data_IF_961440110882
#
_entry.id   IF_961440110882
#
_cell.length_a   1.000
_cell.length_b   1.000
_cell.length_c   1.000
_cell.angle_alpha   90.00
_cell.angle_beta   90.00
_cell.angle_gamma   90.00
#
_symmetry.space_group_name_H-M   'P 1'
#
loop_
_entity.id
_entity.type
_entity.pdbx_description
1 polymer ?
#
# COMPACT_ATOMS: atom_id res chain seq x y z
N UNK A 1 -23.09 -10.65 0.97
CA UNK A 1 -23.65 -9.85 0.53
C UNK A 1 -24.04 -10.06 -0.52
N UNK A 2 -25.66 -9.68 -1.03
CA UNK A 2 -26.36 -9.97 -2.25
C UNK A 2 -26.50 -8.61 -3.23
N UNK A 3 -26.09 -8.44 -4.17
CA UNK A 3 -26.09 -7.89 -5.16
C UNK A 3 -27.41 -7.27 -5.60
N UNK A 4 -28.46 -6.37 -5.15
CA UNK A 4 -30.01 -6.11 -5.79
C UNK A 4 -29.67 -5.57 -7.05
N UNK A 5 -31.06 -5.85 -7.95
CA UNK A 5 -31.51 -5.30 -8.87
C UNK A 5 -31.13 -4.15 -9.13
N UNK A 6 -31.67 -3.17 -8.27
CA UNK A 6 -31.35 -1.77 -8.40
C UNK A 6 -30.25 -1.21 -7.13
N UNK A 7 -29.37 -0.33 -7.78
CA UNK A 7 -28.46 0.15 -7.43
C UNK A 7 -28.74 1.65 -6.93
N UNK A 8 -29.22 2.07 -5.95
CA UNK A 8 -29.05 3.78 -5.35
C UNK A 8 -28.12 4.44 -4.69
N UNK A 9 -27.61 4.98 -5.03
CA UNK A 9 -25.99 6.00 -4.98
C UNK A 9 -26.66 7.65 -4.14
N UNK A 10 -26.58 7.45 -2.91
CA UNK A 10 -26.97 9.03 -2.47
C UNK A 10 -25.74 9.36 -2.05
N UNK A 11 -25.33 10.68 -2.31
CA UNK A 11 -24.28 11.52 -2.14
C UNK A 11 -24.51 13.10 -1.38
N UNK A 12 -23.75 13.26 -0.91
CA UNK A 12 -24.18 15.33 -0.12
C UNK A 12 -22.40 15.75 -1.04
N UNK A 13 -22.95 16.71 -1.58
CA UNK A 13 -21.43 17.49 -1.83
C UNK A 13 -20.53 18.14 -0.61
N UNK A 14 -19.56 17.74 -0.48
CA UNK A 14 -18.42 18.55 0.66
C UNK A 14 -18.04 19.93 0.36
N UNK A 15 -17.79 19.64 -0.62
CA UNK A 15 -17.04 20.69 -1.50
C UNK A 15 -16.78 20.68 -3.13
N UNK A 16 -16.48 21.88 -3.37
CA UNK A 16 -15.94 22.20 -4.97
C UNK A 16 -13.97 21.70 -4.95
N UNK A 17 -13.73 21.50 -6.31
CA UNK A 17 -12.62 20.86 -6.08
C UNK A 17 -12.02 22.15 -7.16
N UNK A 18 -10.72 22.71 -6.93
CA UNK A 18 -9.89 23.24 -8.06
C UNK A 18 -10.28 23.05 -9.32
N UNK A 19 -10.18 22.00 -9.36
CA UNK A 19 -9.96 20.99 -10.88
C UNK A 19 -10.09 19.66 -10.51
N UNK A 20 -10.39 19.09 -11.23
CA UNK A 20 -9.85 17.27 -11.56
C UNK A 20 -8.96 16.63 -11.74
N UNK A 21 -8.58 15.28 -12.28
CA UNK A 21 -7.25 15.11 -12.04
C UNK A 21 -6.22 15.73 -13.28
N UNK A 22 -7.08 16.44 -14.07
CA UNK A 22 -6.22 17.61 -14.91
C UNK A 22 -6.75 18.66 -14.53
N UNK A 23 -6.19 20.43 -14.59
CA UNK A 23 -6.43 21.17 -14.78
C UNK A 23 -7.90 21.71 -15.57
N UNK A 24 -7.84 21.48 -16.78
CA UNK A 24 -9.25 21.37 -17.57
C UNK A 24 -10.55 21.07 -17.14
N UNK A 25 -10.01 19.91 -16.21
CA UNK A 25 -11.57 19.11 -15.65
C UNK A 25 -11.88 20.00 -14.57
N UNK A 26 -13.74 19.83 -14.31
CA UNK A 26 -13.98 20.30 -12.86
C UNK A 26 -14.64 19.40 -12.32
N UNK A 27 -14.00 19.40 -10.85
CA UNK A 27 -14.80 18.04 -10.04
C UNK A 27 -14.86 18.91 -8.49
N UNK A 28 -15.44 18.37 -7.26
CA UNK A 28 -16.50 17.84 -6.24
C UNK A 28 -16.04 16.99 -5.60
N UNK A 29 -15.74 17.31 -4.64
CA UNK A 29 -16.21 15.93 -3.22
C UNK A 29 -17.11 15.50 -2.92
N UNK A 30 -17.91 14.29 -2.47
CA UNK A 30 -19.26 14.58 -2.19
C UNK A 30 -19.05 13.38 -0.98
N UNK A 31 -20.12 13.63 -0.26
CA UNK A 31 -19.73 12.74 1.04
C UNK A 31 -21.13 11.32 0.62
N UNK A 32 -21.26 10.00 1.20
CA UNK A 32 -21.91 9.12 1.34
C UNK A 32 -22.57 9.38 3.15
N UNK A 33 -23.80 9.81 3.27
CA UNK A 33 -24.53 10.54 4.22
C UNK A 33 -24.69 8.90 5.28
N UNK A 34 -24.57 7.38 4.81
CA UNK A 34 -24.17 6.29 5.37
C UNK A 34 -22.76 5.49 6.10
N UNK A 35 -21.91 6.63 5.51
CA UNK A 35 -20.90 5.52 5.70
C UNK A 35 -20.44 7.09 7.16
N UNK A 36 -20.05 6.32 8.40
CA UNK A 36 -19.44 7.07 9.56
C UNK A 36 -18.17 6.31 9.79
N UNK A 37 -17.06 5.98 9.07
CA UNK A 37 -16.03 5.76 9.58
C UNK A 37 -14.89 7.04 9.54
N UNK A 38 -13.41 6.52 10.13
CA UNK A 38 -12.39 7.55 9.69
C UNK A 38 -11.79 7.31 8.53
N UNK A 39 -11.87 8.42 7.38
CA UNK A 39 -11.69 8.77 6.19
C UNK A 39 -10.97 9.65 5.36
N UNK A 40 -10.24 9.66 4.22
CA UNK A 40 -10.26 10.98 4.44
C UNK A 40 -10.85 11.95 3.66
N UNK A 41 -11.99 11.67 2.96
CA UNK A 41 -13.14 12.25 2.81
C UNK A 41 -14.07 13.76 3.73
N UNK A 42 -13.44 13.02 5.14
CA UNK A 42 -14.27 13.18 6.31
C UNK A 42 -13.24 14.22 6.95
N UNK A 43 -11.90 14.04 6.87
CA UNK A 43 -10.91 14.62 7.43
C UNK A 43 -11.01 16.29 7.58
N UNK A 44 -10.43 16.65 8.94
CA UNK A 44 -10.24 17.86 9.15
C UNK A 44 -8.78 18.20 8.84
N UNK A 45 -9.02 19.34 7.44
CA UNK A 45 -7.75 19.92 7.19
C UNK A 45 -7.34 21.04 8.50
N UNK A 46 -6.07 20.91 9.02
CA UNK A 46 -5.76 21.67 10.16
C UNK A 46 -4.69 22.79 9.59
N UNK A 47 -4.09 23.01 8.23
CA UNK A 47 -3.37 23.65 7.73
C UNK A 47 -3.24 23.37 6.37
N UNK A 48 -2.36 24.57 5.61
CA UNK A 48 -2.12 24.23 4.29
C UNK A 48 -3.07 24.52 3.18
N UNK A 49 -2.89 24.62 1.94
CA UNK A 49 -3.64 24.98 0.76
C UNK A 49 -4.82 23.76 1.03
N UNK A 50 -5.39 24.53 -0.13
CA UNK A 50 -6.80 23.66 -0.40
C UNK A 50 -6.60 22.30 -1.03
N UNK A 51 -7.10 21.19 -1.08
CA UNK A 51 -6.68 19.81 -1.19
C UNK A 51 -7.36 20.03 -2.62
N UNK A 52 -6.59 19.02 -3.63
CA UNK A 52 -6.95 18.95 -5.33
C UNK A 52 -7.43 17.41 -5.10
N UNK A 53 -8.31 17.21 -6.40
CA UNK A 53 -8.63 15.92 -6.71
C UNK A 53 -7.81 15.03 -6.44
N UNK A 54 -6.43 14.83 -6.69
CA UNK A 54 -5.30 13.87 -7.01
C UNK A 54 -5.16 14.06 -5.37
N UNK A 55 -4.66 15.11 -4.36
CA UNK A 55 -4.29 14.89 -3.17
C UNK A 55 -5.34 13.93 -1.88
N UNK A 56 -6.42 14.35 -2.87
CA UNK A 56 -7.99 13.14 -1.79
C UNK A 56 -7.52 11.56 -2.03
N UNK A 57 -7.76 11.68 -3.69
CA UNK A 57 -7.43 10.05 -3.82
C UNK A 57 -6.06 9.75 -3.65
N UNK A 58 -4.66 10.05 -3.48
CA UNK A 58 -3.48 10.15 -3.18
C UNK A 58 -3.76 9.44 -1.01
N UNK A 59 -4.32 10.82 -0.54
CA UNK A 59 -4.30 10.21 0.59
C UNK A 59 -5.16 9.31 1.36
N UNK A 60 -6.06 9.40 0.14
CA UNK A 60 -6.75 7.71 0.56
C UNK A 60 -6.24 7.02 0.60
N UNK A 61 -5.42 6.14 -0.99
CA UNK A 61 -4.45 5.05 -0.86
C UNK A 61 -3.40 5.14 -0.19
N UNK A 62 -3.05 5.75 0.76
CA UNK A 62 -1.79 6.29 1.59
C UNK A 62 -2.67 5.48 3.19
N UNK A 63 -3.64 6.07 3.30
CA UNK A 63 -4.08 5.70 4.51
C UNK A 63 -5.33 5.09 4.84
N UNK A 64 -5.25 4.21 3.86
CA UNK A 64 -6.14 2.78 3.08
C UNK A 64 -4.96 1.94 3.74
N UNK A 65 -3.96 1.90 3.39
CA UNK A 65 -2.65 0.86 2.95
C UNK A 65 -2.43 0.86 4.62
N UNK A 66 -1.91 2.06 5.13
CA UNK A 66 -1.27 2.56 6.63
C UNK A 66 -2.03 2.01 7.87
N UNK A 67 -3.40 1.86 7.16
CA UNK A 67 -4.53 1.14 8.43
C UNK A 67 -4.33 -0.45 8.45
N UNK A 68 -3.77 -0.95 7.59
CA UNK A 68 -3.46 -2.49 7.76
C UNK A 68 -2.07 -3.25 8.34
N UNK A 69 -1.80 -2.10 9.41
CA UNK A 69 -0.64 -2.30 10.11
C UNK A 69 -1.42 -1.98 11.71
N UNK A 70 -0.97 -2.61 12.78
CA UNK A 70 -0.81 -2.54 13.87
C UNK A 70 0.74 -1.58 14.28
N UNK A 71 1.53 -2.06 14.16
CA UNK A 71 2.51 -1.68 14.53
C UNK A 71 3.17 0.07 14.20
N UNK A 72 3.56 0.58 15.38
CA UNK A 72 4.02 2.08 14.19
C UNK A 72 4.29 1.85 12.52
N UNK A 73 3.39 2.68 11.75
CA UNK A 73 3.64 2.46 10.35
C UNK A 73 3.92 4.26 9.67
N UNK A 74 4.24 3.61 8.60
CA UNK A 74 4.42 4.94 7.86
C UNK A 74 4.40 4.42 6.33
N UNK A 75 3.08 5.22 5.42
CA UNK A 75 3.03 4.90 3.94
C UNK A 75 3.43 6.00 3.31
N UNK A 76 3.77 5.99 2.09
CA UNK A 76 4.69 7.47 1.30
C UNK A 76 3.86 6.66 0.17
N UNK A 77 2.91 7.53 -0.47
CA UNK A 77 2.61 7.28 -1.88
C UNK A 77 2.64 8.43 -2.80
N UNK A 78 2.35 8.27 -4.08
CA UNK A 78 2.71 8.94 -5.30
C UNK A 78 2.04 8.40 -6.78
N UNK A 79 0.84 8.98 -6.80
CA UNK A 79 -0.41 8.71 -8.02
C UNK A 79 -0.86 7.50 -7.48
N UNK A 80 -1.52 6.95 -6.53
CA UNK A 80 -1.57 6.08 -5.94
C UNK A 80 -1.35 5.10 -5.61
N UNK A 81 -0.16 5.06 -5.72
CA UNK A 81 0.63 3.74 -5.44
C UNK A 81 1.52 4.29 -4.24
N UNK A 82 2.00 2.81 -3.18
CA UNK A 82 3.38 3.32 -2.25
C UNK A 82 4.64 2.98 -3.41
N UNK A 83 5.44 4.41 -2.89
CA UNK A 83 6.68 4.38 -2.92
C UNK A 83 7.67 4.26 -2.04
N UNK A 84 7.31 3.80 -0.96
CA UNK A 84 7.54 3.15 0.25
C UNK A 84 6.73 2.61 1.36
N UNK A 85 7.18 1.57 2.38
CA UNK A 85 5.96 1.28 3.21
C UNK A 85 7.27 1.01 4.70
N UNK A 86 6.94 1.27 5.47
CA UNK A 86 7.47 0.47 6.58
C UNK A 86 7.12 0.67 8.17
N UNK A 87 7.09 -0.42 8.96
CA UNK A 87 6.52 -0.78 10.49
C UNK A 87 7.69 -0.86 10.65
N UNK A 88 7.79 -0.17 12.34
CA UNK A 88 9.04 0.09 12.95
C UNK A 88 8.17 0.28 14.52
N UNK A 89 9.30 0.07 15.65
CA UNK A 89 9.09 0.19 16.78
C UNK A 89 9.05 1.47 16.84
N UNK A 90 8.85 2.89 16.02
CA UNK A 90 8.46 3.99 16.18
C UNK A 90 8.00 4.46 14.70
N UNK A 91 7.29 5.48 14.88
CA UNK A 91 7.04 6.05 13.48
C UNK A 91 8.26 6.55 13.16
N UNK A 92 9.14 7.55 13.67
CA UNK A 92 10.73 7.90 13.64
C UNK A 92 11.30 6.58 12.58
N UNK A 93 11.45 6.30 13.02
CA UNK A 93 12.07 4.89 12.32
C UNK A 93 11.62 3.56 11.19
N UNK A 94 10.31 4.16 11.25
CA UNK A 94 9.73 3.50 10.39
C UNK A 94 9.13 4.61 9.36
N UNK A 95 9.12 6.01 9.17
CA UNK A 95 9.59 7.15 8.12
C UNK A 95 10.85 7.30 7.31
N UNK A 96 11.82 6.66 8.46
CA UNK A 96 13.16 7.10 7.77
C UNK A 96 13.13 5.75 6.89
N UNK A 97 12.99 4.39 7.30
CA UNK A 97 12.82 3.14 5.83
C UNK A 97 12.05 3.39 4.65
N UNK A 98 10.71 4.15 5.29
CA UNK A 98 9.82 4.14 4.10
C UNK A 98 10.20 4.75 2.98
N UNK A 99 10.79 6.04 3.54
CA UNK A 99 11.86 7.05 2.95
C UNK A 99 12.84 6.51 2.18
N UNK A 100 13.81 5.34 2.89
CA UNK A 100 14.95 4.67 1.90
C UNK A 100 14.46 4.27 0.54
N UNK A 101 13.18 3.76 0.39
CA UNK A 101 12.72 2.76 -0.38
C UNK A 101 12.95 3.19 -2.25
N UNK A 102 12.49 4.58 -1.48
CA UNK A 102 12.31 5.31 -3.22
C UNK A 102 12.46 7.08 -2.71
N UNK A 103 13.69 7.61 -2.25
CA UNK A 103 13.83 9.13 -1.66
C UNK A 103 13.12 9.84 -3.25
N UNK A 104 13.25 9.67 -4.20
CA UNK A 104 13.05 10.21 -5.68
C UNK A 104 11.70 10.78 -5.77
N UNK A 105 10.80 9.18 -5.31
CA UNK A 105 8.70 9.19 -5.83
C UNK A 105 9.00 9.72 -4.33
N UNK A 106 9.31 9.70 -2.94
CA UNK A 106 8.94 10.17 -2.26
C UNK A 106 8.62 12.19 -2.55
N UNK A 107 9.46 12.63 -3.05
CA UNK A 107 9.22 13.89 -3.18
C UNK A 107 8.25 14.71 -3.93
N UNK A 108 7.29 15.23 -3.12
CA UNK A 108 5.85 15.62 -3.61
C UNK A 108 4.99 14.48 -3.44
N UNK A 109 5.29 13.66 -2.56
CA UNK A 109 4.27 12.55 -2.45
C UNK A 109 3.16 13.06 -0.83
N UNK A 110 2.47 12.18 -0.78
CA UNK A 110 1.78 11.81 0.39
C UNK A 110 2.06 10.76 1.80
N UNK A 111 2.39 11.52 3.09
CA UNK A 111 2.71 10.61 4.04
C UNK A 111 1.46 10.91 5.17
N UNK A 112 0.98 9.24 5.00
CA UNK A 112 0.13 8.24 6.06
C UNK A 112 0.63 7.91 7.27
N UNK A 113 0.09 7.99 7.94
CA UNK A 113 0.85 7.66 9.74
C UNK A 113 -0.43 7.00 10.29
N UNK A 114 -0.34 5.51 10.79
CA UNK A 114 -1.13 4.74 11.63
C UNK A 114 -0.89 5.27 13.30
N UNK A 115 -0.28 6.46 13.84
CA UNK A 115 -0.46 6.49 15.01
C UNK A 115 -0.14 8.30 14.64
N UNK A 116 -0.22 9.48 16.11
CA UNK A 116 -0.18 10.05 16.02
C UNK A 116 1.35 10.91 15.90
N UNK A 117 1.34 12.20 15.22
CA UNK A 117 2.34 12.86 14.35
C UNK A 117 2.59 13.82 15.44
N UNK A 118 3.77 13.26 16.04
CA UNK A 118 4.74 14.07 17.35
C UNK A 118 5.51 15.40 16.54
N UNK A 119 5.94 16.34 16.84
CA UNK A 119 7.07 17.61 16.93
C UNK A 119 8.60 16.57 16.34
N UNK A 120 8.99 15.60 16.62
CA UNK A 120 9.84 15.14 16.45
C UNK A 120 10.25 14.79 15.03
N UNK A 121 8.93 13.76 14.29
CA UNK A 121 8.56 13.54 13.14
C UNK A 121 8.84 14.70 12.51
N UNK A 122 7.55 15.31 12.66
CA UNK A 122 6.93 16.70 11.91
C UNK A 122 8.33 17.28 11.55
N UNK A 123 9.88 17.34 12.37
CA UNK A 123 10.71 18.19 11.67
C UNK A 123 11.43 17.76 10.44
N UNK A 124 11.44 16.29 10.56
CA UNK A 124 12.01 15.64 9.58
C UNK A 124 10.84 15.76 8.02
N UNK A 125 10.25 15.63 8.63
CA UNK A 125 8.77 16.07 7.00
C UNK A 125 9.39 16.92 6.59
N UNK A 126 9.43 17.84 7.20
CA UNK A 126 10.05 19.70 6.35
C UNK A 126 11.27 19.32 5.90
N UNK A 127 11.91 18.21 5.89
CA UNK A 127 12.92 18.45 4.67
C UNK A 127 12.86 17.82 3.49
N UNK A 128 12.13 17.03 3.63
CA UNK A 128 11.45 16.86 1.94
C UNK A 128 10.33 18.08 1.55
N UNK A 129 10.16 17.79 0.51
CA UNK A 129 8.61 18.67 -0.60
C UNK A 129 7.48 17.47 -0.34
N UNK A 130 6.41 17.94 0.67
CA UNK A 130 5.28 16.65 0.59
C UNK A 130 3.99 17.53 0.32
N UNK A 131 3.48 17.16 -0.11
CA UNK A 131 1.69 17.59 -0.91
C UNK A 131 0.75 17.75 0.78
N UNK A 132 0.67 16.35 1.42
CA UNK A 132 0.28 15.93 2.08
C UNK A 132 0.23 15.10 3.58
N UNK A 133 0.27 15.64 4.64
CA UNK A 133 0.22 14.31 5.65
C UNK A 133 -0.85 14.03 6.45
N UNK A 134 -1.22 12.87 6.48
CA UNK A 134 -2.16 12.02 6.88
C UNK A 134 -2.00 11.56 8.11
N UNK A 135 -3.05 11.91 9.55
CA UNK A 135 -2.65 11.00 10.54
C UNK A 135 -3.93 10.79 11.54
N UNK A 136 -4.49 9.86 12.02
CA UNK A 136 -5.11 9.96 13.51
C UNK A 136 -5.50 10.91 13.69
N UNK A 137 -4.23 11.69 14.67
CA UNK A 137 -4.02 12.97 15.31
C UNK A 137 -2.59 13.91 15.04
N UNK A 138 -2.97 15.04 14.83
CA UNK A 138 -1.56 15.71 14.88
C UNK A 138 -1.25 16.52 16.41
N UNK A 139 -0.08 16.35 16.68
CA UNK A 139 0.16 17.10 18.09
C UNK A 139 0.00 18.55 17.66
N UNK A 140 -0.18 19.28 18.65
CA UNK A 140 -0.21 20.87 18.67
C UNK A 140 1.46 21.84 18.27
N UNK A 141 2.59 20.87 18.71
CA UNK A 141 3.65 21.25 18.81
C UNK A 141 4.03 20.83 17.17
N UNK A 142 3.51 19.15 16.30
CA UNK A 142 3.72 19.08 15.34
C UNK A 142 3.29 20.07 14.12
N UNK A 143 1.76 20.66 14.53
CA UNK A 143 1.17 21.14 13.79
C UNK A 143 2.21 22.59 13.39
N UNK A 144 2.47 23.54 14.48
CA UNK A 144 3.61 24.38 14.72
C UNK A 144 4.67 23.72 13.52
N UNK A 145 5.36 23.01 13.41
CA UNK A 145 6.18 22.88 12.97
C UNK A 145 6.20 22.48 11.48
N UNK A 146 5.03 21.93 10.97
CA UNK A 146 4.66 21.55 9.78
C UNK A 146 3.91 22.85 8.97
N UNK A 147 3.49 23.85 10.19
CA UNK A 147 2.57 25.07 9.04
C UNK A 147 3.59 25.94 8.81
N UNK A 148 4.70 26.10 9.35
CA UNK A 148 5.76 26.45 8.44
C UNK A 148 5.86 26.31 7.28
N UNK A 149 5.77 25.24 6.64
CA UNK A 149 5.33 25.13 5.17
C UNK A 149 4.21 25.07 4.64
N UNK A 150 3.76 26.62 3.94
CA UNK A 150 2.65 26.66 3.90
C UNK A 150 1.75 25.91 2.75
N UNK A 151 2.39 25.03 1.82
CA UNK A 151 2.06 24.33 1.05
C UNK A 151 1.57 22.80 1.17
N UNK A 152 1.89 22.34 2.63
CA UNK A 152 1.64 20.84 3.00
C UNK A 152 0.62 21.27 3.74
N UNK A 153 -1.01 20.38 3.51
CA UNK A 153 -1.86 20.05 4.10
C UNK A 153 -1.75 19.02 5.20
N UNK A 154 -2.26 19.59 5.97
CA UNK A 154 -2.20 18.35 7.22
C UNK A 154 -3.78 17.77 7.28
N UNK A 155 -3.94 16.67 7.57
CA UNK A 155 -5.13 16.09 7.71
C UNK A 155 -5.59 14.99 9.06
N UNK A 156 -6.00 15.50 9.92
CA UNK A 156 -6.40 14.19 11.10
C UNK A 156 -7.90 13.92 10.68
N UNK A 157 -7.63 12.49 10.95
CA UNK A 157 -8.63 11.42 10.44
C UNK A 157 -9.90 11.48 12.01
N UNK A 158 -9.17 11.12 13.04
CA UNK A 158 -9.73 11.18 14.25
C UNK A 158 -9.55 9.73 14.86
N UNK A 159 -9.25 8.68 13.91
CA UNK A 159 -8.82 7.47 14.42
C UNK A 159 -8.04 6.98 12.63
N UNK A 160 -8.45 5.60 12.76
CA UNK A 160 -8.03 4.84 12.02
C UNK A 160 -9.25 3.67 11.45
N UNK A 161 -9.32 3.85 9.94
CA UNK A 161 -10.03 2.49 9.65
C UNK A 161 -10.03 1.33 9.81
N UNK A 162 -10.81 0.50 9.77
CA UNK A 162 -11.14 -1.04 10.10
C UNK A 162 -10.69 -1.81 8.69
N UNK A 163 -9.44 -1.77 8.61
CA UNK A 163 -8.85 -2.80 7.13
C UNK A 163 -10.00 -3.94 6.96
N UNK A 164 -10.62 -4.60 8.21
CA UNK A 164 -11.44 -6.02 7.65
C UNK A 164 -12.71 -5.67 7.33
N UNK A 165 -13.58 -4.21 7.95
CA UNK A 165 -14.96 -3.78 7.16
C UNK A 165 -14.77 -4.30 6.07
N UNK A 166 -16.10 -5.23 5.97
CA UNK A 166 -16.72 -5.52 5.04
C UNK A 166 -17.43 -4.20 4.75
N UNK A 167 -17.31 -3.94 3.18
CA UNK A 167 -17.82 -2.34 2.37
C UNK A 167 -17.93 -3.02 0.88
N UNK A 168 -18.86 -1.88 0.29
CA UNK A 168 -18.75 -1.93 -1.04
C UNK A 168 -17.44 -0.76 -1.62
N UNK A 169 -17.51 -0.93 -2.64
CA UNK A 169 -16.45 -0.76 -3.76
C UNK A 169 -17.59 -0.33 -4.88
N UNK A 170 -17.44 1.02 -5.43
CA UNK A 170 -18.10 1.33 -6.84
C UNK A 170 -17.22 1.78 -7.52
N UNK A 171 -17.07 1.49 -9.03
CA UNK A 171 -16.36 1.62 -9.88
C UNK A 171 -17.23 2.06 -11.50
N UNK A 172 -17.01 3.61 -11.86
CA UNK A 172 -17.93 3.86 -12.70
C UNK A 172 -17.20 3.44 -14.17
N UNK A 173 -18.19 2.80 -15.42
CA UNK A 173 -17.97 2.31 -16.63
C UNK A 173 -18.12 3.57 -17.34
N UNK A 174 -17.95 3.19 -18.77
CA UNK A 174 -18.83 3.95 -19.71
C UNK A 174 -20.14 3.31 -20.33
N UNK A 175 -21.24 4.08 -19.42
CA UNK A 175 -22.56 3.77 -19.18
C UNK A 175 -23.06 3.26 -17.94
N UNK A 176 -21.97 3.03 -16.93
CA UNK A 176 -23.25 2.29 -15.99
C UNK A 176 -22.08 2.44 -14.72
N UNK A 177 -22.09 1.44 -13.94
CA UNK A 177 -21.25 1.02 -12.25
C UNK A 177 -21.02 -0.27 -11.97
N UNK A 178 -19.45 -0.83 -11.94
CA UNK A 178 -19.41 -2.14 -11.15
C UNK A 178 -19.53 -1.68 -9.65
N UNK A 179 -20.35 -2.70 -9.18
CA UNK A 179 -19.91 -2.97 -7.41
C UNK A 179 -19.70 -4.05 -7.22
N UNK A 180 -18.54 -4.27 -6.31
CA UNK A 180 -18.13 -5.30 -5.62
C UNK A 180 -17.75 -4.94 -4.16
N UNK A 181 -17.59 -6.04 -3.17
CA UNK A 181 -17.07 -5.86 -1.85
C UNK A 181 -16.09 -5.44 -1.87
N UNK A 182 -14.83 -4.81 -0.72
CA UNK A 182 -14.18 -4.40 -0.75
C UNK A 182 -13.70 -5.68 -0.32
N UNK A 183 -12.06 -5.59 -0.98
CA UNK A 183 -10.94 -6.30 -0.56
C UNK A 183 -10.33 -6.22 1.12
N UNK A 184 -10.88 -7.16 2.25
CA UNK A 184 -10.66 -6.98 3.23
C UNK A 184 -10.01 -7.72 3.94
N UNK A 185 -9.41 -8.97 3.09
CA UNK A 185 -8.66 -10.19 3.55
C UNK A 185 -7.33 -9.35 3.30
N UNK A 186 -6.40 -10.02 4.14
CA UNK A 186 -4.58 -10.40 4.32
C UNK A 186 -4.72 -11.59 4.97
N UNK A 187 -3.18 -11.98 5.02
CA UNK A 187 -2.94 -13.11 5.61
C UNK A 187 -3.41 -13.53 7.08
N UNK A 188 -4.57 -14.48 7.48
CA UNK A 188 -4.67 -14.55 8.42
C UNK A 188 -4.27 -16.49 8.86
N UNK A 189 -4.25 -16.53 9.82
CA UNK A 189 -4.12 -17.79 10.27
C UNK A 189 -5.19 -18.54 10.67
N UNK A 190 -6.67 -18.48 10.57
CA UNK A 190 -7.39 -18.99 10.50
C UNK A 190 -8.25 -19.04 9.05
N UNK A 191 -8.10 -18.91 7.90
CA UNK A 191 -8.24 -19.34 6.74
C UNK A 191 -7.38 -20.98 6.47
N UNK A 192 -7.84 -21.84 7.31
CA UNK A 192 -7.14 -22.96 7.13
C UNK A 192 -8.15 -23.91 6.33
N UNK A 193 -7.94 -23.37 4.78
CA UNK A 193 -7.68 -24.15 3.38
C UNK A 193 -6.89 -23.70 2.92
N UNK A 194 -6.16 -22.49 3.00
CA UNK A 194 -5.58 -22.01 2.65
C UNK A 194 -4.60 -21.04 3.28
N UNK A 195 -4.40 -20.93 4.02
CA UNK A 195 -3.53 -19.86 4.99
C UNK A 195 -2.68 -20.47 4.92
N UNK A 196 -1.16 -19.74 4.01
CA UNK A 196 -0.20 -19.89 3.95
C UNK A 196 0.45 -21.33 4.53
N UNK A 197 0.08 -22.44 3.05
CA UNK A 197 0.91 -23.14 2.68
C UNK A 197 2.42 -22.85 1.84
N UNK A 198 3.73 -23.75 2.92
CA UNK A 198 4.64 -23.89 2.90
C UNK A 198 4.78 -24.96 0.86
N UNK A 199 5.28 -24.67 0.40
CA UNK A 199 5.05 -25.38 -1.12
C UNK A 199 6.17 -25.57 -1.43
N UNK A 200 7.16 -25.29 -0.54
CA UNK A 200 8.65 -25.95 -1.34
C UNK A 200 9.21 -26.45 0.37
N UNK A 201 10.58 -26.95 0.02
CA UNK A 201 11.08 -28.27 0.92
C UNK A 201 11.74 -27.40 2.19
N UNK A 202 11.92 -25.77 1.64
CA UNK A 202 12.55 -25.17 3.21
C UNK A 202 11.46 -24.47 3.72
N UNK A 203 11.30 -24.46 4.82
CA UNK A 203 9.89 -23.55 5.70
C UNK A 203 10.76 -22.23 5.83
N UNK A 204 9.67 -21.20 6.18
CA UNK A 204 10.48 -20.32 6.50
C UNK A 204 10.61 -19.93 7.36
N UNK A 205 11.79 -19.34 7.59
CA UNK A 205 12.01 -18.37 9.23
C UNK A 205 11.03 -17.78 9.64
N UNK A 206 10.70 -17.45 10.81
CA UNK A 206 10.09 -16.32 12.13
C UNK A 206 10.17 -15.29 11.12
N UNK A 207 11.33 -14.51 10.81
CA UNK A 207 11.41 -13.27 10.15
C UNK A 207 11.03 -13.21 9.07
N UNK A 208 11.40 -14.02 8.25
CA UNK A 208 10.91 -14.29 6.51
C UNK A 208 8.94 -14.45 6.77
N UNK A 209 8.63 -15.00 7.82
CA UNK A 209 7.59 -15.33 7.73
C UNK A 209 6.27 -14.05 8.14
N UNK A 210 6.80 -13.35 9.10
CA UNK A 210 6.57 -11.57 9.27
C UNK A 210 7.16 -10.95 8.22
N UNK A 211 8.06 -11.09 7.62
CA UNK A 211 8.19 -10.24 6.37
C UNK A 211 7.49 -10.02 5.29
N UNK A 212 6.61 -11.76 5.09
CA UNK A 212 5.53 -12.14 4.23
C UNK A 212 4.36 -11.74 4.52
N UNK A 213 4.13 -11.57 5.35
CA UNK A 213 2.76 -10.92 6.29
C UNK A 213 2.79 -9.90 5.89
N UNK A 214 3.44 -8.79 5.96
CA UNK A 214 3.93 -7.53 5.85
C UNK A 214 3.58 -7.16 4.55
N UNK A 215 4.69 -7.97 3.80
CA UNK A 215 4.78 -7.82 2.36
C UNK A 215 3.85 -7.90 1.41
N UNK A 216 2.64 -9.25 1.75
CA UNK A 216 1.46 -9.14 1.69
C UNK A 216 0.22 -7.77 1.14
N UNK A 217 0.23 -7.54 2.34
CA UNK A 217 -0.33 -7.03 3.19
C UNK A 217 -0.24 -4.93 2.15
N UNK A 218 1.37 -5.17 2.00
CA UNK A 218 1.56 -3.99 0.82
C UNK A 218 1.02 -4.16 -0.42
N UNK A 219 1.71 -5.29 -1.08
CA UNK A 219 1.30 -5.83 -2.24
C UNK A 219 -0.44 -5.65 -2.61
N UNK A 220 -0.91 -5.91 -1.47
CA UNK A 220 -2.88 -5.72 -2.30
C UNK A 220 -3.15 -4.08 -2.59
N UNK A 221 -2.22 -3.05 -1.79
CA UNK A 221 -2.26 -1.79 -1.73
C UNK A 221 -1.42 -1.26 -3.15
N UNK A 222 -0.56 -2.16 -3.79
CA UNK A 222 -0.38 -1.59 -5.44
C UNK A 222 -1.19 -2.18 -6.53
N UNK A 223 -0.68 -1.27 -7.81
CA UNK A 223 -1.29 -1.17 -9.13
C UNK A 223 -0.83 -2.45 -9.53
N UNK A 224 -1.66 -3.49 -10.05
CA UNK A 224 -1.66 -4.76 -10.35
C UNK A 224 -1.05 -4.63 -11.86
N UNK A 225 0.16 -5.39 -12.51
CA UNK A 225 0.91 -6.73 -11.49
C UNK A 225 1.59 -5.95 -10.74
N UNK A 226 1.86 -6.54 -9.37
CA UNK A 226 2.15 -5.75 -8.34
C UNK A 226 3.52 -7.15 -8.06
N UNK A 227 4.89 -6.72 -7.54
CA UNK A 227 5.46 -7.01 -7.13
C UNK A 227 6.24 -6.26 -5.90
N UNK A 228 6.17 -6.69 -4.38
CA UNK A 228 7.31 -5.90 -3.30
C UNK A 228 8.08 -6.67 -2.51
N UNK A 229 9.60 -5.86 -2.98
CA UNK A 229 10.46 -6.63 -1.84
C UNK A 229 10.61 -6.17 -0.20
N UNK A 230 10.74 -6.67 0.87
CA UNK A 230 10.53 -6.20 2.26
C UNK A 230 11.77 -7.06 2.58
N UNK A 231 12.60 -6.39 3.59
CA UNK A 231 12.83 -7.05 4.92
C UNK A 231 12.72 -6.24 5.98
N UNK A 232 12.72 -6.75 7.35
CA UNK A 232 13.07 -6.29 8.12
C UNK A 232 11.66 -5.24 9.13
N UNK A 233 10.11 -5.37 8.28
CA UNK A 233 9.12 -4.49 8.02
C UNK A 233 9.69 -3.33 7.36
N UNK A 234 10.01 -3.56 6.16
CA UNK A 234 9.81 -2.14 5.34
C UNK A 234 10.02 -2.70 4.18
N UNK A 235 9.93 -2.00 2.76
CA UNK A 235 9.99 -2.39 1.55
C UNK A 235 10.89 -1.80 0.84
N UNK A 236 11.94 -2.99 0.09
CA UNK A 236 12.84 -2.11 -0.41
C UNK A 236 12.92 -2.00 -1.77
N UNK A 237 11.95 -2.51 -2.47
CA UNK A 237 11.62 -1.96 -3.55
C UNK A 237 10.33 -2.50 -4.22
N UNK A 238 9.67 -1.45 -5.16
CA UNK A 238 8.21 -2.22 -5.41
C UNK A 238 8.16 -1.93 -6.77
N UNK A 239 7.29 -2.63 -7.48
CA UNK A 239 7.05 -2.99 -9.27
C UNK A 239 5.54 -2.68 -9.45
N UNK A 240 5.16 -1.54 -9.82
CA UNK A 240 3.60 -1.19 -9.44
C UNK A 240 2.77 -1.50 -11.37
N UNK A 241 2.08 -1.94 -11.63
CA UNK A 241 1.18 -1.66 -12.48
C UNK A 241 1.84 -2.19 -13.66
N UNK A 242 2.22 -3.09 -13.77
CA UNK A 242 2.70 -3.56 -15.42
C UNK A 242 1.86 -4.87 -15.68
N UNK A 243 2.19 -5.05 -17.26
CA UNK A 243 1.23 -6.15 -18.12
C UNK A 243 1.99 -7.31 -18.11
N UNK A 244 2.82 -7.44 -17.58
CA UNK A 244 3.90 -8.20 -17.53
C UNK A 244 4.32 -8.31 -16.04
N UNK A 245 4.06 -9.84 -15.09
CA UNK A 245 4.78 -9.99 -13.77
C UNK A 245 6.45 -10.03 -13.60
N UNK A 246 7.03 -10.64 -14.47
CA UNK A 246 8.49 -10.73 -14.80
C UNK A 246 8.99 -9.10 -14.38
N UNK A 247 8.66 -8.25 -15.66
CA UNK A 247 8.83 -6.74 -15.53
C UNK A 247 8.81 -5.99 -14.48
N UNK A 248 7.47 -6.24 -13.33
CA UNK A 248 7.86 -6.01 -11.95
C UNK A 248 8.53 -6.39 -11.29
N UNK A 249 8.82 -7.56 -11.56
CA UNK A 249 9.86 -8.40 -10.63
C UNK A 249 11.16 -7.57 -10.58
N UNK A 250 11.68 -7.58 -11.98
CA UNK A 250 12.70 -6.60 -12.84
C UNK A 250 12.86 -4.84 -11.75
N UNK A 251 11.59 -4.64 -12.18
CA UNK A 251 11.41 -3.01 -11.67
C UNK A 251 11.76 -2.83 -10.39
N UNK A 252 11.00 -3.78 -9.68
CA UNK A 252 11.22 -4.00 -8.13
C UNK A 252 13.06 -4.25 -7.43
N UNK A 253 13.56 -5.06 -8.66
CA UNK A 253 14.96 -5.12 -8.04
C UNK A 253 15.61 -3.61 -8.31
N UNK A 254 15.50 -2.99 -9.73
CA UNK A 254 16.27 -2.20 -10.06
C UNK A 254 15.75 -1.41 -9.45
N UNK A 255 14.70 -0.21 -8.76
CA UNK A 255 14.31 0.05 -7.43
C UNK A 255 15.19 0.29 -6.82
N UNK A 256 15.60 -1.17 -6.16
CA UNK A 256 15.98 -1.32 -5.02
C UNK A 256 17.56 -0.95 -4.91
N UNK A 257 18.21 -1.20 -6.13
CA UNK A 257 19.36 -0.92 -6.57
C UNK A 257 19.85 0.84 -6.72
N UNK A 258 18.26 1.30 -7.11
CA UNK A 258 18.92 3.07 -7.36
C UNK A 258 18.72 3.77 -5.58
N UNK A 259 18.18 2.67 -5.44
CA UNK A 259 18.11 3.10 -3.84
C UNK A 259 19.08 2.82 -3.02
N UNK A 260 20.32 1.64 -3.48
CA UNK A 260 21.07 1.07 -3.01
C UNK A 260 21.15 0.17 -1.56
N UNK A 261 19.72 -0.45 -1.55
CA UNK A 261 19.15 -1.36 -0.61
C UNK A 261 19.11 -2.68 -0.78
N UNK A 262 20.24 -3.56 -1.02
CA UNK A 262 20.43 -5.03 -1.18
C UNK A 262 19.38 -5.64 -0.73
N UNK A 263 18.91 -6.36 -1.86
CA UNK A 263 17.90 -7.54 -1.71
C UNK A 263 18.27 -8.59 -1.04
N UNK A 264 19.28 -9.05 -1.01
CA UNK A 264 20.25 -10.10 -0.03
C UNK A 264 19.06 -10.72 0.96
N UNK A 265 18.69 -11.93 1.11
CA UNK A 265 17.69 -12.34 2.14
C UNK A 265 16.35 -11.73 2.44
N UNK A 266 15.68 -10.74 1.31
CA UNK A 266 14.59 -10.01 1.41
C UNK A 266 13.75 -11.26 0.54
N UNK A 267 11.98 -10.86 1.33
CA UNK A 267 10.96 -11.71 1.05
C UNK A 267 10.50 -10.86 -0.05
N UNK A 268 9.72 -11.57 -0.87
CA UNK A 268 9.15 -11.30 -2.40
C UNK A 268 7.30 -11.81 -2.31
N UNK A 269 6.93 -10.91 -1.83
CA UNK A 269 5.56 -10.86 -2.51
C UNK A 269 4.77 -10.43 -3.50
N UNK A 270 3.93 -11.26 -4.22
CA UNK A 270 3.42 -11.34 -5.47
C UNK A 270 1.75 -11.21 -5.38
N UNK A 271 0.85 -10.15 -5.78
CA UNK A 271 -0.21 -10.12 -5.49
C UNK A 271 -1.47 -10.88 -6.59
N UNK A 272 -0.78 -11.62 -7.31
CA UNK A 272 -1.21 -12.61 -8.16
C UNK A 272 -0.47 -14.20 -8.46
N UNK A 273 -0.63 -15.32 -9.10
CA UNK A 273 0.42 -16.57 -8.92
C UNK A 273 1.27 -16.14 -10.20
N UNK A 274 2.29 -16.90 -10.21
CA UNK A 274 3.35 -16.75 -11.36
C UNK A 274 3.10 -17.78 -12.67
N UNK A 275 2.82 -17.59 -13.91
CA UNK A 275 2.24 -18.10 -15.00
C UNK A 275 3.61 -18.70 -15.23
N UNK A 276 4.59 -18.33 -15.05
CA UNK A 276 6.42 -19.05 -15.77
C UNK A 276 7.10 -18.63 -14.17
N UNK A 277 8.60 -20.02 -14.16
CA UNK A 277 9.13 -19.94 -13.09
C UNK A 277 10.63 -18.89 -13.13
N UNK A 278 9.97 -17.60 -13.88
CA UNK A 278 10.92 -16.43 -14.80
C UNK A 278 10.76 -15.37 -13.86
N UNK A 279 9.62 -15.74 -12.91
CA UNK A 279 9.83 -14.53 -11.98
C UNK A 279 10.12 -15.11 -10.56
N UNK A 280 10.69 -16.12 -10.32
CA UNK A 280 11.21 -16.82 -9.09
C UNK A 280 12.86 -16.83 -9.45
N UNK A 281 12.95 -17.17 -10.76
CA UNK A 281 14.48 -16.81 -11.32
C UNK A 281 14.90 -15.31 -10.76
N UNK A 282 14.04 -14.59 -11.42
CA UNK A 282 14.76 -13.11 -11.19
C UNK A 282 14.93 -12.96 -9.57
N UNK A 283 13.70 -13.39 -8.75
CA UNK A 283 13.86 -13.12 -7.40
C UNK A 283 15.08 -13.19 -6.77
N UNK A 284 15.48 -15.03 -7.05
CA UNK A 284 16.79 -15.37 -6.79
C UNK A 284 18.19 -14.52 -6.90
N UNK A 285 17.90 -14.38 -8.32
CA UNK A 285 19.24 -13.76 -9.12
C UNK A 285 19.20 -11.99 -8.18
N UNK A 286 17.73 -11.47 -7.81
CA UNK A 286 17.77 -10.17 -7.36
C UNK A 286 18.51 -10.24 -5.60
N UNK A 287 18.33 -11.85 -5.44
CA UNK A 287 18.88 -12.16 -3.58
C UNK A 287 17.97 -12.20 -2.46
N UNK A 288 16.83 -12.18 -3.20
CA UNK A 288 15.51 -12.91 -2.40
C UNK A 288 15.49 -14.63 -1.56
N UNK A 289 14.91 -14.27 -0.75
CA UNK A 289 15.50 -16.07 -0.32
C UNK A 289 14.21 -16.76 -0.15
N UNK A 290 13.22 -15.65 0.16
CA UNK A 290 11.58 -16.50 0.17
C UNK A 290 10.55 -15.83 -0.64
N UNK A 291 9.46 -16.56 -0.99
CA UNK A 291 8.53 -15.92 -1.34
C UNK A 291 7.25 -15.64 -1.19
N UNK A 292 5.77 -15.12 -1.13
CA UNK A 292 4.35 -15.14 -0.54
C UNK A 292 3.75 -14.92 -1.95
N UNK A 293 3.26 -15.83 -2.58
CA UNK A 293 2.49 -15.74 -3.61
C UNK A 293 0.64 -16.31 -3.61
N UNK A 294 -0.18 -16.14 -4.42
CA UNK A 294 -1.95 -16.91 -4.48
C UNK A 294 -1.76 -18.41 -4.75
N UNK A 295 -0.90 -18.78 -5.84
CA UNK A 295 -1.11 -20.23 -6.11
C UNK A 295 -2.30 -19.81 -6.89
N UNK A 296 -2.32 -21.13 -7.69
CA UNK A 296 -3.32 -21.58 -8.25
C UNK A 296 -3.54 -21.74 -10.00
N UNK A 297 -1.62 -21.13 -10.65
CA UNK A 297 -1.46 -21.92 -11.56
C UNK A 297 -1.48 -23.08 -12.54
N UNK A 298 -1.99 -23.42 -13.64
CA UNK A 298 -1.91 -24.45 -14.23
C UNK A 298 -0.19 -24.99 -14.10
N UNK A 299 0.86 -23.87 -14.15
CA UNK A 299 2.27 -24.16 -14.11
C UNK A 299 2.76 -24.12 -12.58
N UNK A 300 1.82 -23.88 -11.46
CA UNK A 300 2.47 -24.01 -10.32
C UNK A 300 3.76 -24.94 -10.03
N UNK A 301 3.56 -25.69 -10.42
CA UNK A 301 4.84 -27.01 -10.23
C UNK A 301 6.44 -26.50 -10.80
N UNK A 302 6.05 -25.64 -12.01
CA UNK A 302 7.44 -25.47 -12.15
C UNK A 302 8.05 -24.00 -11.58
N UNK A 303 7.29 -23.25 -10.94
CA UNK A 303 7.56 -22.44 -10.33
C UNK A 303 8.30 -22.67 -8.75
N UNK A 304 7.80 -23.97 -8.60
CA UNK A 304 8.01 -24.47 -6.92
C UNK A 304 9.42 -25.32 -7.29
N UNK A 305 9.20 -25.70 -7.77
CA UNK A 305 10.90 -26.62 -8.18
C UNK A 305 11.54 -25.69 -9.04
N UNK A 306 11.21 -24.19 -9.38
CA UNK A 306 12.53 -23.21 -9.37
C UNK A 306 13.16 -22.37 -8.13
N UNK A 307 11.65 -22.24 -6.79
CA UNK A 307 12.29 -22.35 -5.79
C UNK A 307 13.27 -23.20 -5.30
N UNK A 308 12.50 -24.62 -5.24
CA UNK A 308 13.47 -25.59 -4.30
C UNK A 308 14.89 -25.26 -5.12
N UNK A 309 15.32 -25.53 -6.26
CA UNK A 309 16.56 -25.55 -6.87
C UNK A 309 17.56 -23.94 -6.54
N UNK A 310 16.57 -23.58 -5.84
CA UNK A 310 17.61 -22.04 -5.37
C UNK A 310 17.38 -22.24 -3.56
N UNK A 311 16.75 -22.97 -3.33
CA UNK A 311 16.95 -23.13 -2.29
C UNK A 311 15.46 -22.54 -1.32
N UNK A 312 15.03 -21.84 -2.04
CA UNK A 312 14.19 -20.70 -1.62
C UNK A 312 12.65 -21.28 -1.11
N UNK A 313 11.92 -20.55 -0.19
CA UNK A 313 10.73 -20.69 0.64
C UNK A 313 9.90 -19.76 -0.29
N UNK A 314 9.21 -20.78 -0.59
CA UNK A 314 7.83 -20.54 -1.57
C UNK A 314 6.42 -20.79 -0.10
N UNK A 315 5.28 -19.47 -0.67
CA UNK A 315 4.36 -20.10 0.50
C UNK A 315 3.13 -19.86 -0.48
N UNK A 316 2.23 -20.58 -0.59
CA UNK A 316 0.89 -19.97 -1.11
C UNK A 316 -0.29 -19.31 -0.36
N UNK A 317 -0.66 -18.42 -0.41
CA UNK A 317 -2.13 -18.21 0.33
C UNK A 317 -3.60 -17.76 -0.04
N UNK A 318 -3.49 -18.60 -1.43
CA UNK A 318 -4.84 -19.03 -2.14
C UNK A 318 -5.71 -17.96 -2.37
N UNK A 319 -5.49 -16.64 -1.92
CA UNK A 319 -5.89 -15.77 -2.24
C UNK A 319 -5.38 -14.07 -3.02
N UNK A 320 -6.14 -14.04 -3.99
CA UNK A 320 -5.44 -13.26 -5.25
C UNK A 320 -5.88 -11.56 -4.58
N UNK A 321 -4.92 -10.20 -5.09
CA UNK A 321 -5.43 -8.92 -4.10
C UNK A 321 -4.95 -8.35 -5.84
N UNK A 322 -5.72 -8.26 -6.80
CA UNK A 322 -5.33 -7.59 -7.82
C UNK A 322 -6.15 -5.89 -7.72
N UNK A 323 -5.67 -4.94 -8.13
CA UNK A 323 -6.04 -3.59 -7.88
C UNK A 323 -5.57 -2.56 -9.33
N UNK A 324 -6.57 -2.14 -9.50
CA UNK A 324 -6.53 -1.65 -11.30
C UNK A 324 -7.09 -0.07 -11.05
#
# INVERSE_FOLDING_TARGET
MQFDEELNIEARRKMALRYGENPHQEAALYLDPSVDRPCVARALQLAGKELSYNNIADADAAFECVAEFDEPAVVIVKHMNPCGVASNATLRGAYDKALACDPVSAFGGIVALNRALDASLAEELTKIFLEVVIAPSIEAEALAVLAMKPNVRLLATGGLPDASAREMTVRSVAGGFLVQTRDNVVFNEELSAFGGKTVTKREPTAAELADMKFAFAVCKHVKSNAIVYVRDGATLGIGAGQMSRVISTKIAAMKAAEAKLPLKGSVMASDAFFPFPDCVEAAHEAGATAIVQPGGSKNDQASIDAADMHGMTMVFTGTRHFRH
#
